data_IF_547443795440
#
_entry.id   IF_547443795440
#
_cell.length_a   1.000
_cell.length_b   1.000
_cell.length_c   1.000
_cell.angle_alpha   90.00
_cell.angle_beta   90.00
_cell.angle_gamma   90.00
#
_symmetry.space_group_name_H-M   'P 1'
#
loop_
_entity.id
_entity.type
_entity.pdbx_description
1 polymer ?
#
# COMPACT_ATOMS: atom_id res chain seq x y z
N UNK A 1 -10.04 -24.04 -3.57
CA UNK A 1 -10.28 -23.21 -2.83
C UNK A 1 -9.30 -22.52 -3.22
N UNK A 2 -8.14 -22.25 -3.61
CA UNK A 2 -7.41 -21.52 -4.36
C UNK A 2 -8.11 -20.31 -5.22
N UNK A 3 -8.77 -20.54 -6.13
CA UNK A 3 -9.27 -19.62 -7.26
C UNK A 3 -10.45 -18.66 -6.73
N UNK A 4 -11.66 -19.41 -6.06
CA UNK A 4 -12.44 -19.07 -5.17
C UNK A 4 -11.93 -17.91 -4.08
N UNK A 5 -11.02 -18.19 -3.37
CA UNK A 5 -10.47 -16.96 -2.42
C UNK A 5 -10.27 -16.06 -3.51
N UNK A 6 -9.01 -16.20 -4.36
CA UNK A 6 -8.20 -15.33 -5.50
C UNK A 6 -9.70 -14.25 -5.81
N UNK A 7 -10.80 -14.59 -6.05
CA UNK A 7 -11.86 -14.11 -7.26
C UNK A 7 -12.78 -12.99 -6.12
N UNK A 8 -13.02 -13.08 -4.94
CA UNK A 8 -13.15 -12.84 -4.12
C UNK A 8 -12.29 -11.94 -3.43
N UNK A 9 -11.40 -11.86 -3.29
CA UNK A 9 -10.33 -10.84 -2.91
C UNK A 9 -9.53 -10.65 -3.25
N UNK A 10 -8.40 -9.74 -3.54
CA UNK A 10 -7.18 -8.95 -3.58
C UNK A 10 -6.04 -10.13 -3.46
N UNK A 11 -6.02 -11.65 -2.61
CA UNK A 11 -5.19 -12.17 -2.42
C UNK A 11 -4.46 -13.04 -3.13
N UNK A 12 -3.60 -13.32 -3.26
CA UNK A 12 -2.71 -13.96 -4.28
C UNK A 12 -2.32 -15.73 -3.33
N UNK A 13 -2.70 -16.69 -3.95
CA UNK A 13 -2.31 -17.67 -3.48
C UNK A 13 -1.76 -18.56 -4.10
N UNK A 14 -1.05 -19.42 -3.17
CA UNK A 14 0.52 -20.38 -3.76
C UNK A 14 -0.53 -21.74 -3.66
N UNK A 15 -0.33 -22.51 -4.33
CA UNK A 15 -0.89 -23.78 -4.15
C UNK A 15 0.34 -24.87 -4.75
N UNK A 16 0.15 -25.59 -3.63
CA UNK A 16 1.14 -26.54 -3.84
C UNK A 16 0.83 -28.15 -3.80
N UNK A 17 1.24 -29.36 -5.19
CA UNK A 17 0.43 -30.22 -5.27
C UNK A 17 1.12 -31.21 -4.39
N UNK A 18 0.83 -31.83 -3.44
CA UNK A 18 1.10 -33.29 -2.70
C UNK A 18 2.12 -34.17 -3.45
N UNK A 19 1.57 -34.39 -4.36
CA UNK A 19 1.49 -35.66 -5.32
C UNK A 19 2.98 -35.29 -6.39
N UNK A 20 2.87 -33.88 -6.91
CA UNK A 20 3.65 -33.79 -7.99
C UNK A 20 5.06 -32.65 -7.47
N UNK A 21 4.28 -31.75 -6.38
CA UNK A 21 5.21 -30.56 -6.11
C UNK A 21 4.94 -29.73 -7.08
N UNK A 22 4.38 -30.19 -7.50
CA UNK A 22 3.97 -28.47 -9.03
C UNK A 22 2.78 -27.04 -8.11
N UNK A 23 3.66 -25.95 -8.25
CA UNK A 23 3.76 -25.06 -7.61
C UNK A 23 2.73 -24.25 -8.88
N UNK A 24 1.18 -23.57 -7.83
CA UNK A 24 0.29 -23.11 -8.87
C UNK A 24 0.17 -21.54 -8.28
N UNK A 25 -0.24 -20.56 -8.43
CA UNK A 25 -0.39 -19.17 -8.73
C UNK A 25 -2.06 -19.46 -8.69
N UNK A 26 -3.14 -18.76 -7.86
CA UNK A 26 -4.42 -18.24 -8.28
C UNK A 26 -4.10 -16.62 -7.50
N UNK A 27 -5.00 -16.03 -8.61
CA UNK A 27 -4.56 -14.11 -8.66
C UNK A 27 -6.26 -14.33 -9.06
N UNK A 28 -6.74 -13.28 -8.88
CA UNK A 28 -8.35 -12.87 -9.89
C UNK A 28 -8.83 -13.72 -10.24
N UNK A 29 -8.95 -14.63 -9.79
CA UNK A 29 -9.83 -16.06 -9.87
C UNK A 29 -9.12 -16.95 -11.32
N UNK A 30 -7.53 -16.67 -11.82
CA UNK A 30 -7.21 -17.32 -12.47
C UNK A 30 -6.19 -18.27 -11.90
N UNK A 31 -6.10 -19.63 -12.14
CA UNK A 31 -4.80 -20.42 -11.29
C UNK A 31 -4.08 -20.82 -12.94
N UNK A 32 -2.67 -20.01 -12.38
CA UNK A 32 -1.65 -20.88 -13.44
C UNK A 32 -0.90 -21.33 -12.46
N UNK A 33 -0.13 -23.08 -13.41
CA UNK A 33 0.74 -23.57 -12.88
C UNK A 33 2.49 -22.86 -13.52
N UNK A 34 3.26 -23.18 -12.91
CA UNK A 34 4.86 -22.61 -12.91
C UNK A 34 5.65 -23.98 -13.61
N UNK A 35 5.81 -23.75 -14.69
CA UNK A 35 6.69 -24.88 -15.79
C UNK A 35 8.44 -24.63 -14.66
N UNK A 36 9.14 -23.31 -13.98
CA UNK A 36 10.22 -23.85 -13.31
C UNK A 36 10.13 -22.80 -11.87
N UNK A 37 11.04 -22.51 -11.11
CA UNK A 37 10.99 -21.77 -10.28
C UNK A 37 11.47 -20.38 -10.79
N UNK A 38 12.13 -19.80 -11.72
CA UNK A 38 12.61 -18.17 -12.17
C UNK A 38 11.17 -17.81 -12.58
N UNK A 39 10.22 -18.78 -13.26
CA UNK A 39 8.91 -18.27 -13.71
C UNK A 39 7.99 -17.85 -12.26
N UNK A 40 8.18 -18.78 -11.43
CA UNK A 40 7.36 -18.27 -10.24
C UNK A 40 7.98 -16.63 -9.61
N UNK A 41 9.43 -17.10 -9.62
CA UNK A 41 10.01 -15.73 -9.15
C UNK A 41 9.35 -14.67 -9.99
N UNK A 42 9.23 -14.58 -11.12
CA UNK A 42 9.33 -13.55 -11.95
C UNK A 42 7.71 -13.47 -11.95
N UNK A 43 6.91 -13.95 -11.75
CA UNK A 43 5.76 -13.57 -11.55
C UNK A 43 5.12 -13.06 -10.10
N UNK A 44 5.82 -13.60 -9.05
CA UNK A 44 5.72 -12.94 -8.01
C UNK A 44 6.19 -11.99 -7.86
N UNK A 45 7.28 -11.30 -8.33
CA UNK A 45 7.21 -9.85 -8.91
C UNK A 45 7.18 -8.95 -9.12
N UNK A 46 6.21 -9.58 -10.32
CA UNK A 46 5.19 -8.68 -10.97
C UNK A 46 3.95 -8.27 -10.56
N UNK A 47 3.43 -9.31 -9.36
CA UNK A 47 2.42 -9.62 -8.69
C UNK A 47 2.87 -8.51 -7.19
N UNK A 48 3.08 -8.88 -6.48
CA UNK A 48 3.63 -8.28 -5.22
C UNK A 48 4.23 -6.54 -5.18
N UNK A 49 3.47 -5.48 -5.06
CA UNK A 49 4.20 -4.12 -4.48
C UNK A 49 5.23 -4.21 -4.50
N UNK A 50 6.41 -3.37 -4.76
CA UNK A 50 7.96 -3.23 -4.07
C UNK A 50 7.69 -3.25 -2.78
N UNK A 51 8.53 -3.59 -1.84
CA UNK A 51 8.95 -3.46 -0.55
C UNK A 51 8.49 -1.58 -0.76
N UNK A 52 7.85 -0.83 0.35
CA UNK A 52 7.80 0.50 0.70
C UNK A 52 8.90 0.62 1.39
N UNK A 53 10.10 1.05 0.56
CA UNK A 53 11.58 1.85 1.16
C UNK A 53 10.74 2.08 2.69
N UNK A 54 11.26 1.62 3.76
CA UNK A 54 11.04 1.89 4.61
C UNK A 54 11.12 3.45 5.27
N UNK A 55 10.30 3.89 4.97
CA UNK A 55 10.24 5.53 5.67
C UNK A 55 10.02 5.41 6.73
N UNK A 56 11.02 6.28 7.80
CA UNK A 56 10.78 5.80 8.98
C UNK A 56 9.37 6.15 9.64
N UNK A 57 8.72 4.84 10.19
CA UNK A 57 7.36 5.30 10.74
C UNK A 57 7.12 5.82 11.76
N UNK A 58 7.79 6.86 12.06
CA UNK A 58 7.93 7.76 13.19
C UNK A 58 8.31 9.32 12.74
N UNK A 59 8.47 9.56 11.34
CA UNK A 59 8.86 10.74 10.77
C UNK A 59 7.56 12.14 10.40
N UNK A 60 6.22 11.70 10.76
CA UNK A 60 5.49 12.35 10.65
C UNK A 60 4.16 13.17 11.69
N UNK A 61 4.36 12.63 12.91
CA UNK A 61 4.04 13.00 13.98
C UNK A 61 4.55 14.07 14.85
N UNK A 62 4.43 15.56 13.90
CA UNK A 62 4.63 16.92 14.46
C UNK A 62 3.62 17.37 15.57
N UNK A 63 3.61 17.95 16.74
CA UNK A 63 2.54 18.22 17.17
C UNK A 63 2.82 19.62 17.07
N UNK A 64 3.71 20.66 16.36
CA UNK A 64 3.63 21.99 16.16
C UNK A 64 2.65 22.45 14.49
N UNK A 65 2.63 21.35 13.70
CA UNK A 65 2.15 22.21 12.56
C UNK A 65 0.33 22.19 12.27
N UNK A 66 -0.02 21.98 14.10
CA UNK A 66 -1.89 21.67 14.38
C UNK A 66 -1.79 22.91 14.82
N UNK A 67 -0.71 23.81 16.19
CA UNK A 67 -0.79 25.19 16.54
C UNK A 67 -0.96 26.31 15.21
N UNK A 68 0.08 26.09 14.22
CA UNK A 68 0.05 26.96 13.01
C UNK A 68 -1.40 27.50 12.69
N UNK A 69 -2.21 26.66 12.88
CA UNK A 69 -4.18 26.90 12.11
C UNK A 69 -4.53 27.77 13.69
N UNK A 70 -4.18 28.45 14.46
CA UNK A 70 -4.40 29.01 15.52
C UNK A 70 -3.97 30.15 15.60
N UNK A 71 -2.63 30.07 14.78
CA UNK A 71 -2.05 31.83 15.08
C UNK A 71 -3.05 32.36 14.19
N UNK A 72 -3.71 32.24 13.06
CA UNK A 72 -3.73 32.79 11.90
C UNK A 72 -5.06 33.86 12.18
N UNK A 73 -5.63 33.36 13.08
CA UNK A 73 -7.32 34.48 13.22
C UNK A 73 -7.65 34.87 14.53
N UNK A 74 -6.32 35.61 14.94
CA UNK A 74 -6.45 37.24 15.42
C UNK A 74 -5.81 38.60 15.25
N UNK A 75 -6.13 38.97 13.45
CA UNK A 75 -6.02 39.99 13.91
C UNK A 75 -6.40 40.41 12.22
N UNK A 76 -7.96 40.68 12.21
CA UNK A 76 -8.47 41.61 11.28
C UNK A 76 -9.83 41.93 12.21
N UNK A 77 -9.81 43.26 13.03
CA UNK A 77 -10.68 44.36 12.75
C UNK A 77 -9.82 45.43 13.02
N UNK A 78 -10.36 46.77 12.11
CA UNK A 78 -10.31 48.16 12.69
C UNK A 78 -8.74 48.85 13.15
N UNK A 79 -8.80 49.77 12.71
CA UNK A 79 -8.94 51.02 11.56
C UNK A 79 -8.06 51.71 11.51
N UNK A 80 -7.11 52.17 10.41
CA UNK A 80 -7.65 53.32 9.42
C UNK A 80 -7.40 54.40 10.69
N UNK A 81 -6.87 55.45 10.78
CA UNK A 81 -7.11 56.40 10.89
C UNK A 81 -5.87 57.97 11.13
N UNK A 82 -5.50 58.40 9.90
CA UNK A 82 -5.22 59.97 10.50
C UNK A 82 -4.01 60.45 11.43
N UNK A 83 -3.17 60.51 10.83
CA UNK A 83 -2.08 62.01 10.84
C UNK A 83 -1.90 62.84 12.18
N UNK A 84 -0.67 62.95 12.44
CA UNK A 84 0.32 64.18 13.14
C UNK A 84 0.24 63.89 14.72
#
# INVERSE_FOLDING_TARGET
>A
AAVGLSEQTDAIVIVVSEETGAISIAFNGHLRTMGNIDQFHQQLKVLLPPEPALAPRIASWSPMQWLGALAIKKNKTVTDDSKE
#
